data_IF_799266953667
#
_entry.id   IF_799266953667
#
_cell.length_a   1.000
_cell.length_b   1.000
_cell.length_c   1.000
_cell.angle_alpha   90.00
_cell.angle_beta   90.00
_cell.angle_gamma   90.00
#
_symmetry.space_group_name_H-M   'P 1'
#
loop_
_entity.id
_entity.type
_entity.pdbx_description
1 polymer ?
#
# COMPACT_ATOMS: atom_id res chain seq x y z
N UNK A 1 -60.90 -4.42 -37.99
CA UNK A 1 -61.39 -3.89 -36.67
C UNK A 1 -60.22 -4.91 -35.78
N UNK A 2 -59.02 -4.83 -35.11
CA UNK A 2 -58.59 -5.30 -34.45
C UNK A 2 -56.97 -4.31 -33.83
N UNK A 3 -57.37 -4.38 -32.28
CA UNK A 3 -56.52 -3.59 -31.26
C UNK A 3 -55.13 -3.41 -31.25
N UNK A 4 -54.54 -2.14 -30.75
CA UNK A 4 -53.88 -1.58 -29.53
C UNK A 4 -52.30 -2.30 -29.51
N UNK A 5 -51.63 -0.74 -29.03
CA UNK A 5 -50.99 -0.97 -27.78
C UNK A 5 -49.66 -2.06 -28.29
N UNK A 6 -48.17 -0.96 -28.28
CA UNK A 6 -46.57 -1.82 -27.99
C UNK A 6 -45.71 -0.39 -27.65
N UNK A 7 -45.81 0.93 -27.18
CA UNK A 7 -44.76 1.87 -26.92
C UNK A 7 -44.65 2.54 -25.60
N UNK A 8 -44.97 1.57 -24.48
CA UNK A 8 -44.79 2.15 -23.20
C UNK A 8 -43.96 1.07 -22.40
N UNK A 9 -43.13 -0.31 -23.20
CA UNK A 9 -42.16 -0.74 -22.50
C UNK A 9 -40.77 -0.47 -22.30
N UNK A 10 -40.53 0.72 -22.92
CA UNK A 10 -39.37 1.35 -23.30
C UNK A 10 -38.37 2.05 -21.87
N UNK A 11 -39.40 2.83 -21.53
CA UNK A 11 -38.86 3.84 -20.71
C UNK A 11 -39.61 3.83 -19.15
N UNK A 12 -39.93 2.62 -18.75
CA UNK A 12 -39.80 2.43 -17.37
C UNK A 12 -38.40 1.49 -17.37
N UNK A 13 -38.04 0.33 -18.32
CA UNK A 13 -36.62 -0.15 -17.68
C UNK A 13 -35.37 0.85 -17.37
N UNK A 14 -35.62 2.13 -17.52
CA UNK A 14 -34.22 2.82 -17.82
C UNK A 14 -34.10 3.95 -16.48
N UNK A 15 -35.46 4.11 -16.40
CA UNK A 15 -35.83 5.25 -14.90
C UNK A 15 -35.99 4.07 -13.98
N UNK A 16 -36.33 2.54 -14.02
CA UNK A 16 -35.94 1.91 -12.61
C UNK A 16 -34.50 1.58 -12.03
N UNK A 17 -33.89 1.69 -13.17
CA UNK A 17 -32.43 1.15 -13.19
C UNK A 17 -30.64 2.49 -12.47
N UNK A 18 -32.05 3.68 -12.31
CA UNK A 18 -31.84 4.92 -11.93
C UNK A 18 -31.91 5.47 -10.79
N UNK A 19 -33.24 4.92 -10.37
CA UNK A 19 -33.61 5.18 -9.08
C UNK A 19 -32.88 3.75 -8.24
N UNK A 20 -32.44 2.51 -8.56
CA UNK A 20 -31.60 1.75 -7.74
C UNK A 20 -30.40 2.62 -7.29
N UNK A 21 -29.56 3.31 -7.85
CA UNK A 21 -28.32 3.50 -7.46
C UNK A 21 -28.34 5.29 -6.82
N UNK A 22 -29.33 5.65 -6.99
CA UNK A 22 -29.66 7.18 -5.96
C UNK A 22 -30.99 6.92 -4.39
N UNK A 23 -30.73 5.43 -4.30
CA UNK A 23 -31.39 5.39 -3.22
C UNK A 23 -30.75 4.70 -1.79
N UNK A 24 -29.15 4.99 -1.70
CA UNK A 24 -28.29 5.14 -0.51
C UNK A 24 -28.06 6.29 -0.01
N UNK A 25 -28.64 7.16 0.37
CA UNK A 25 -28.78 8.58 1.26
C UNK A 25 -29.46 7.99 2.49
N UNK A 26 -28.58 7.52 3.28
CA UNK A 26 -29.16 6.95 4.58
C UNK A 26 -29.97 5.11 5.18
N UNK A 27 -29.14 4.73 4.55
CA UNK A 27 -29.18 3.55 5.94
C UNK A 27 -28.21 4.20 6.90
N UNK A 28 -28.54 4.29 7.99
CA UNK A 28 -28.15 3.72 9.12
C UNK A 28 -27.77 2.29 9.09
N UNK A 29 -26.31 2.29 9.74
CA UNK A 29 -25.88 0.88 9.59
C UNK A 29 -26.72 -0.50 10.02
N UNK A 30 -27.73 -0.99 9.53
CA UNK A 30 -27.82 -2.22 10.01
C UNK A 30 -27.33 -2.94 11.11
N UNK A 31 -28.23 -3.03 12.58
CA UNK A 31 -27.40 -3.73 13.56
C UNK A 31 -26.94 -4.86 13.58
N UNK A 32 -26.95 -5.77 11.96
CA UNK A 32 -26.06 -6.83 12.59
C UNK A 32 -24.83 -7.19 11.28
N UNK A 33 -23.99 -5.86 11.49
CA UNK A 33 -22.68 -6.02 10.08
C UNK A 33 -22.05 -5.94 11.47
N UNK A 34 -20.67 -6.82 11.27
CA UNK A 34 -19.23 -6.50 12.24
C UNK A 34 -18.72 -4.64 11.82
N UNK A 35 -18.27 -4.35 12.79
CA UNK A 35 -17.53 -2.79 12.65
C UNK A 35 -16.69 -3.02 11.24
N UNK A 36 -15.92 -4.17 11.44
CA UNK A 36 -15.08 -3.75 9.92
C UNK A 36 -15.73 -4.23 9.28
N UNK A 37 -16.58 -5.35 8.56
CA UNK A 37 -17.25 -5.26 7.52
C UNK A 37 -18.23 -3.99 7.13
N UNK A 38 -18.38 -3.17 7.79
CA UNK A 38 -19.08 -2.32 7.45
C UNK A 38 -17.96 -0.83 7.18
N UNK A 39 -16.45 -0.75 7.68
CA UNK A 39 -15.73 -0.18 7.17
C UNK A 39 -15.19 -0.65 5.82
N UNK A 40 -14.88 -1.70 5.44
CA UNK A 40 -14.82 -2.52 3.87
C UNK A 40 -15.61 -2.21 3.06
N UNK A 41 -17.25 -2.55 3.45
CA UNK A 41 -17.77 -1.63 2.26
C UNK A 41 -17.57 -0.45 2.32
N UNK A 42 -17.75 0.82 2.76
CA UNK A 42 -17.60 2.21 2.89
C UNK A 42 -15.93 2.33 1.95
N UNK A 43 -15.27 1.83 2.24
CA UNK A 43 -13.96 2.22 1.66
C UNK A 43 -13.76 1.75 0.25
N UNK A 44 -14.44 0.50 -0.04
CA UNK A 44 -14.62 -0.04 -1.30
C UNK A 44 -15.71 1.11 -2.10
N UNK A 45 -16.55 1.37 -1.41
CA UNK A 45 -17.80 2.53 -1.71
C UNK A 45 -16.71 3.53 -2.24
N UNK A 46 -16.55 4.12 -1.33
CA UNK A 46 -15.18 5.71 -1.89
C UNK A 46 -14.25 5.57 -2.93
N UNK A 47 -13.70 4.69 -3.25
CA UNK A 47 -12.25 4.40 -4.17
C UNK A 47 -13.62 4.00 -5.76
N UNK A 48 -14.84 3.24 -5.58
CA UNK A 48 -15.39 2.93 -6.72
C UNK A 48 -15.82 4.47 -7.77
N UNK A 49 -16.57 5.53 -6.03
CA UNK A 49 -16.88 6.90 -6.51
C UNK A 49 -15.99 7.43 -6.79
N UNK A 50 -14.61 7.63 -6.52
CA UNK A 50 -13.53 8.87 -6.56
C UNK A 50 -12.75 7.31 -8.72
N UNK A 51 -12.93 6.35 -8.80
CA UNK A 51 -12.67 5.84 -10.19
C UNK A 51 -14.14 6.38 -10.86
N UNK A 52 -14.88 6.78 -10.51
CA UNK A 52 -15.99 7.32 -11.53
C UNK A 52 -16.00 8.30 -11.97
N UNK A 53 -15.45 9.25 -10.81
CA UNK A 53 -15.07 10.77 -10.71
C UNK A 53 -14.05 11.18 -11.17
N UNK A 54 -13.07 10.07 -11.84
CA UNK A 54 -11.71 10.36 -12.15
C UNK A 54 -10.59 11.02 -11.55
N UNK A 55 -11.18 11.30 -9.88
CA UNK A 55 -10.43 12.11 -8.88
C UNK A 55 -9.12 10.78 -8.15
N UNK A 56 -9.36 9.52 -8.92
CA UNK A 56 -8.42 8.86 -7.85
C UNK A 56 -7.22 8.71 -7.61
N UNK A 57 -6.66 9.76 -8.59
CA UNK A 57 -5.32 9.95 -8.76
C UNK A 57 -4.95 11.07 -7.85
N UNK A 58 -5.52 11.88 -7.00
CA UNK A 58 -5.27 12.59 -6.45
C UNK A 58 -4.11 11.93 -4.99
N UNK A 59 -3.21 12.85 -4.97
CA UNK A 59 -2.18 12.52 -3.95
C UNK A 59 -2.72 12.14 -2.46
N UNK A 60 -3.70 13.26 -2.20
CA UNK A 60 -3.60 12.73 -0.83
C UNK A 60 -5.26 12.01 -0.43
N UNK A 61 -5.83 11.13 -1.38
CA UNK A 61 -6.70 10.63 -1.72
C UNK A 61 -6.85 9.32 -0.75
N UNK A 62 -5.95 9.02 -0.30
CA UNK A 62 -5.66 7.84 0.94
C UNK A 62 -5.79 8.33 2.33
N UNK A 63 -4.78 9.45 2.64
CA UNK A 63 -5.09 9.71 3.79
C UNK A 63 -6.82 10.67 3.67
N UNK A 64 -7.01 11.50 3.52
CA UNK A 64 -8.67 12.16 2.93
C UNK A 64 -9.48 11.18 3.39
N UNK A 65 -9.70 9.73 2.57
CA UNK A 65 -10.45 9.01 3.53
C UNK A 65 -10.25 8.01 4.58
N UNK A 66 -8.84 7.45 4.98
CA UNK A 66 -8.53 7.51 6.23
C UNK A 66 -8.86 8.04 7.12
N UNK A 67 -8.78 9.73 7.48
CA UNK A 67 -9.22 10.33 7.82
C UNK A 67 -10.99 11.01 8.40
N UNK A 68 -11.74 10.23 7.21
CA UNK A 68 -13.03 10.22 6.63
C UNK A 68 -13.43 8.94 7.47
N UNK A 69 -12.69 7.89 7.30
CA UNK A 69 -13.09 6.16 8.13
C UNK A 69 -13.17 6.82 9.75
N UNK A 70 -12.08 7.30 9.73
CA UNK A 70 -11.34 7.15 11.60
C UNK A 70 -12.45 8.22 12.02
N UNK A 71 -13.07 9.39 11.68
CA UNK A 71 -14.35 10.46 11.96
C UNK A 71 -15.81 9.63 12.07
N UNK A 72 -15.75 8.87 11.22
CA UNK A 72 -17.17 8.04 10.57
C UNK A 72 -17.46 6.69 11.83
N UNK A 73 -16.39 6.15 12.28
CA UNK A 73 -16.58 4.73 12.32
C UNK A 73 -15.05 4.78 13.79
N UNK A 74 -15.09 5.92 14.57
CA UNK A 74 -14.07 6.17 15.52
C UNK A 74 -14.79 5.03 16.26
N UNK A 75 -15.42 5.10 17.03
CA UNK A 75 -16.28 4.15 18.00
C UNK A 75 -16.15 2.74 18.09
N UNK A 76 -16.59 1.80 16.36
CA UNK A 76 -16.61 0.91 16.29
C UNK A 76 -15.17 0.43 16.02
N UNK A 77 -14.51 1.45 15.54
CA UNK A 77 -12.63 1.31 15.88
C UNK A 77 -12.52 1.12 17.37
N UNK A 78 -12.56 2.19 18.01
CA UNK A 78 -12.32 1.84 19.46
C UNK A 78 -12.90 0.10 19.81
N UNK A 79 -13.98 -0.44 19.48
CA UNK A 79 -14.29 -1.66 19.89
C UNK A 79 -13.74 -2.85 19.23
N UNK A 80 -13.11 -2.85 17.97
CA UNK A 80 -12.38 -3.27 16.88
C UNK A 80 -11.23 -3.73 18.15
N UNK A 81 -10.48 -2.64 18.29
CA UNK A 81 -9.18 -2.97 18.98
C UNK A 81 -8.70 -2.94 20.44
N UNK A 82 -10.43 -3.38 21.00
CA UNK A 82 -10.73 -3.11 22.76
C UNK A 82 -9.80 -3.97 23.15
N UNK A 83 -9.68 -5.26 22.55
CA UNK A 83 -9.02 -6.62 22.95
C UNK A 83 -7.55 -6.23 23.45
N UNK A 84 -6.74 -5.71 22.05
CA UNK A 84 -5.41 -5.52 21.79
C UNK A 84 -4.88 -4.20 22.50
N UNK A 85 -5.92 -3.34 22.57
CA UNK A 85 -5.08 -1.98 23.19
C UNK A 85 -5.16 -1.51 24.95
N UNK A 86 -5.64 -2.37 25.73
CA UNK A 86 -5.38 -2.32 26.96
C UNK A 86 -4.24 -2.04 27.79
N UNK A 87 -3.30 -2.03 27.20
CA UNK A 87 -1.94 -1.78 27.94
C UNK A 87 -1.63 -0.11 27.18
N UNK A 88 -2.05 0.38 26.06
CA UNK A 88 -2.12 1.02 24.98
C UNK A 88 -1.68 2.94 25.97
N UNK A 89 -1.55 3.46 25.74
CA UNK A 89 -2.38 5.06 26.37
C UNK A 89 -3.00 5.72 25.44
N UNK A 90 -3.94 6.84 25.55
CA UNK A 90 -4.86 7.15 24.86
C UNK A 90 -4.33 7.36 23.44
N UNK A 91 -3.11 8.16 23.19
CA UNK A 91 -2.47 8.65 22.09
C UNK A 91 -2.07 7.62 21.29
N UNK A 92 -1.25 6.50 22.06
CA UNK A 92 -1.37 4.77 21.00
C UNK A 92 -2.18 4.45 20.83
N UNK A 93 -3.56 4.75 20.94
CA UNK A 93 -4.41 4.24 20.90
C UNK A 93 -5.04 4.99 19.80
N UNK A 94 -5.43 6.22 18.90
CA UNK A 94 -5.08 6.82 18.33
C UNK A 94 -4.40 6.78 16.96
N UNK A 95 -2.93 6.42 17.57
CA UNK A 95 -1.99 6.23 16.48
C UNK A 95 -2.24 4.91 15.95
N UNK A 96 -2.47 3.43 16.66
CA UNK A 96 -2.93 2.45 16.07
C UNK A 96 -3.98 2.46 15.67
N UNK A 97 -5.23 3.04 15.29
CA UNK A 97 -6.27 3.18 14.32
C UNK A 97 -6.21 3.73 13.65
N UNK A 98 -5.47 5.29 13.62
CA UNK A 98 -4.86 5.67 12.28
C UNK A 98 -4.32 4.63 11.14
N UNK A 99 -2.56 3.99 11.81
CA UNK A 99 -1.93 2.77 11.12
C UNK A 99 -3.27 1.68 10.96
N UNK A 100 -4.01 1.05 10.99
CA UNK A 100 -4.82 0.07 10.73
C UNK A 100 -5.92 0.33 9.79
N UNK A 101 -6.01 1.76 9.69
CA UNK A 101 -7.21 2.34 8.44
C UNK A 101 -6.47 2.83 7.12
N UNK A 102 -4.95 3.78 7.72
CA UNK A 102 -3.82 3.76 6.40
C UNK A 102 -3.73 2.87 5.75
N UNK A 103 -3.13 1.90 6.08
CA UNK A 103 -2.86 0.60 5.86
C UNK A 103 -4.11 -0.29 4.78
N UNK A 104 -5.39 -0.41 5.36
CA UNK A 104 -5.70 -1.03 4.80
C UNK A 104 -7.22 -0.17 3.93
N UNK A 105 -6.75 1.19 3.88
CA UNK A 105 -7.44 1.96 2.84
C UNK A 105 -6.31 1.92 1.32
N UNK A 106 -5.23 1.95 2.07
CA UNK A 106 -3.64 2.26 0.89
C UNK A 106 -4.05 0.37 0.21
N UNK A 107 -3.77 -0.35 1.08
CA UNK A 107 -4.15 -1.67 0.35
C UNK A 107 -5.70 -1.94 -0.57
N UNK A 108 -6.11 -1.43 -0.41
CA UNK A 108 -7.71 -1.73 -1.16
C UNK A 108 -7.71 -0.28 -2.64
N UNK A 109 -6.75 0.71 -1.94
CA UNK A 109 -6.66 2.05 -3.33
C UNK A 109 -5.39 0.92 -4.72
N UNK A 110 -4.46 0.62 -3.49
CA UNK A 110 -3.40 -0.44 -4.46
C UNK A 110 -4.13 -1.14 -5.25
N UNK A 111 -4.98 -1.90 -4.72
CA UNK A 111 -6.20 -3.03 -5.66
C UNK A 111 -6.66 -2.37 -6.55
N UNK A 112 -7.32 -1.18 -6.32
CA UNK A 112 -8.07 -0.82 -7.77
C UNK A 112 -7.55 -0.27 -8.59
N UNK A 113 -5.92 -0.61 -9.15
CA UNK A 113 -5.84 0.11 -10.09
C UNK A 113 -4.85 -1.47 -11.19
N UNK A 114 -5.08 -2.58 -10.27
CA UNK A 114 -4.60 -4.02 -11.23
C UNK A 114 -5.23 -4.04 -12.47
N UNK A 115 -4.34 -4.55 -13.56
CA UNK A 115 -5.16 -4.05 -14.68
C UNK A 115 -5.55 -5.49 -15.16
N UNK A 116 -7.30 -5.31 -15.48
CA UNK A 116 -7.81 -6.22 -15.65
C UNK A 116 -7.67 -7.54 -16.44
N UNK A 117 -6.92 -7.53 -17.87
CA UNK A 117 -6.59 -8.32 -18.65
C UNK A 117 -5.03 -8.47 -18.66
N UNK A 118 -3.98 -8.08 -16.81
CA UNK A 118 -2.69 -8.75 -16.78
C UNK A 118 -2.38 -10.09 -17.58
N UNK A 119 -1.63 -10.18 -18.14
CA UNK A 119 -0.77 -11.46 -17.61
C UNK A 119 0.29 -11.56 -16.46
N UNK A 120 0.12 -12.39 -15.42
CA UNK A 120 0.80 -12.53 -14.12
C UNK A 120 1.52 -13.73 -13.96
N UNK A 121 3.03 -13.09 -13.68
CA UNK A 121 4.15 -13.61 -13.25
C UNK A 121 4.57 -14.14 -12.04
N UNK A 122 4.70 -14.77 -11.26
CA UNK A 122 4.92 -15.06 -9.74
C UNK A 122 6.71 -15.39 -9.53
N UNK A 123 7.25 -14.55 -9.28
CA UNK A 123 8.95 -14.80 -9.00
C UNK A 123 9.18 -14.59 -7.51
N UNK A 124 9.65 -15.87 -6.96
CA UNK A 124 10.59 -16.08 -6.21
C UNK A 124 11.75 -15.64 -5.90
N UNK A 125 12.43 -14.80 -5.67
CA UNK A 125 13.76 -14.22 -5.14
C UNK A 125 14.67 -15.77 -5.26
N UNK A 126 15.57 -16.18 -5.94
CA UNK A 126 16.53 -17.35 -5.20
C UNK A 126 17.59 -16.47 -5.08
N UNK A 127 18.45 -16.49 -3.89
CA UNK A 127 19.86 -15.85 -3.70
C UNK A 127 20.56 -16.67 -4.29
N UNK A 128 21.35 -16.27 -5.47
CA UNK A 128 22.56 -16.73 -5.92
C UNK A 128 24.62 -16.56 -5.18
N UNK A 129 24.15 -15.24 -4.62
CA UNK A 129 25.48 -15.16 -4.26
C UNK A 129 25.16 -14.01 -2.91
N UNK A 130 26.16 -13.90 -2.03
CA UNK A 130 25.83 -12.33 -1.55
C UNK A 130 27.45 -11.71 -1.50
N UNK A 131 28.01 -10.66 -1.71
CA UNK A 131 29.37 -9.85 -2.27
C UNK A 131 29.22 -8.99 -1.33
N UNK A 132 30.75 -8.93 -0.30
CA UNK A 132 30.56 -7.42 0.27
C UNK A 132 31.91 -6.77 -0.32
N UNK A 133 31.00 -5.31 -0.86
CA UNK A 133 31.97 -4.22 -1.62
C UNK A 133 31.86 -2.71 -1.09
N UNK A 134 32.80 -2.39 -0.84
CA UNK A 134 32.26 -0.71 -0.02
C UNK A 134 31.62 -0.64 1.04
N UNK A 135 32.10 -1.61 2.07
CA UNK A 135 30.70 -1.83 3.43
C UNK A 135 29.05 -2.25 2.80
N UNK A 136 28.75 -2.26 1.66
CA UNK A 136 27.68 -2.73 1.56
C UNK A 136 27.56 -4.38 1.37
N UNK A 137 26.52 -4.67 1.22
CA UNK A 137 26.04 -6.33 0.94
C UNK A 137 25.05 -6.32 0.04
N UNK A 138 25.75 -7.00 -1.28
CA UNK A 138 24.94 -7.08 -2.98
C UNK A 138 25.00 -8.67 -2.91
N UNK A 139 23.02 -8.52 -2.24
CA UNK A 139 22.55 -9.99 -2.62
C UNK A 139 22.19 -10.36 -4.01
N UNK A 140 22.65 -10.80 -4.64
CA UNK A 140 22.59 -11.30 -5.66
C UNK A 140 21.07 -11.93 -5.52
N UNK A 141 20.60 -11.75 -6.62
CA UNK A 141 18.85 -13.20 -7.01
C UNK A 141 18.89 -13.42 -8.13
N UNK A 142 18.34 -14.54 -8.57
CA UNK A 142 18.14 -15.06 -9.63
C UNK A 142 16.73 -15.14 -9.62
N UNK A 143 15.79 -14.46 -10.66
CA UNK A 143 14.56 -14.59 -10.99
C UNK A 143 14.38 -14.43 -12.07
N UNK A 144 14.44 -15.30 -12.95
CA UNK A 144 14.14 -15.43 -15.10
C UNK A 144 13.18 -14.47 -14.68
N UNK A 145 12.91 -13.61 -15.12
CA UNK A 145 11.37 -12.70 -15.86
C UNK A 145 11.39 -12.80 -17.31
N UNK A 146 10.57 -13.17 -17.73
CA UNK A 146 10.13 -12.97 -19.45
C UNK A 146 10.70 -11.73 -20.28
N UNK A 147 11.26 -11.81 -20.98
CA UNK A 147 11.86 -10.65 -21.80
C UNK A 147 10.80 -9.82 -22.57
N UNK A 148 9.17 -10.55 -22.42
CA UNK A 148 8.14 -10.12 -22.83
C UNK A 148 7.45 -8.89 -21.94
N UNK A 149 7.82 -8.65 -20.94
CA UNK A 149 7.80 -7.54 -19.99
C UNK A 149 7.85 -6.15 -20.32
N UNK A 150 7.40 -5.20 -20.57
CA UNK A 150 7.72 -4.02 -20.82
C UNK A 150 8.16 -3.32 -19.43
N UNK A 151 9.21 -2.50 -19.52
CA UNK A 151 10.05 -1.77 -18.43
C UNK A 151 10.35 -3.09 -17.13
N UNK A 152 11.39 -3.37 -17.47
CA UNK A 152 11.96 -4.28 -16.58
C UNK A 152 12.31 -3.21 -15.26
N UNK A 153 12.30 -3.66 -14.16
CA UNK A 153 12.91 -3.32 -12.81
C UNK A 153 14.25 -4.42 -12.31
N UNK A 154 15.56 -3.65 -12.35
CA UNK A 154 16.22 -4.88 -12.14
C UNK A 154 17.00 -4.60 -10.58
N UNK A 155 16.52 -3.53 -9.82
CA UNK A 155 17.22 -3.51 -8.27
C UNK A 155 16.01 -3.35 -7.90
N UNK A 156 15.78 -4.18 -6.29
CA UNK A 156 15.12 -3.79 -5.55
C UNK A 156 16.04 -3.72 -3.83
N UNK A 157 15.97 -1.98 -3.35
CA UNK A 157 16.97 -2.35 -2.50
C UNK A 157 16.64 -1.87 -1.44
N UNK A 158 16.70 -2.77 -0.74
CA UNK A 158 16.05 -2.61 0.77
C UNK A 158 16.75 -2.03 1.87
N UNK A 159 16.11 -1.63 3.20
CA UNK A 159 17.06 -1.48 3.91
C UNK A 159 17.61 -2.49 4.78
N UNK A 160 18.80 -2.49 5.59
CA UNK A 160 19.12 -4.02 5.90
C UNK A 160 18.36 -4.20 7.75
N UNK A 161 17.96 -3.33 8.48
CA UNK A 161 17.07 -3.22 9.43
C UNK A 161 16.63 -3.69 9.61
N UNK A 162 15.36 -3.81 8.64
CA UNK A 162 14.10 -4.97 7.92
C UNK A 162 14.50 -6.52 7.81
N UNK A 163 15.36 -6.54 7.52
CA UNK A 163 15.95 -7.64 7.63
C UNK A 163 16.83 -8.56 9.02
N UNK A 164 17.79 -8.37 8.81
CA UNK A 164 18.39 -8.39 10.28
C UNK A 164 18.14 -7.68 11.73
N UNK A 165 16.91 -6.80 11.73
CA UNK A 165 17.23 -6.26 12.87
C UNK A 165 17.63 -5.01 13.52
N UNK A 166 17.30 -4.53 14.38
CA UNK A 166 18.35 -3.80 15.25
C UNK A 166 17.86 -2.58 15.99
N UNK A 167 18.71 -1.43 16.50
CA UNK A 167 18.15 -0.37 16.99
C UNK A 167 19.18 0.73 16.42
N UNK A 168 18.88 1.80 16.45
CA UNK A 168 19.50 3.01 15.65
C UNK A 168 18.89 4.35 15.86
N UNK A 169 19.47 5.19 15.28
CA UNK A 169 18.89 6.72 14.61
C UNK A 169 18.85 6.74 12.83
N UNK A 170 17.54 7.40 12.36
CA UNK A 170 17.79 6.83 10.71
C UNK A 170 18.04 8.38 10.52
N UNK A 171 18.45 8.73 8.58
CA UNK A 171 18.80 9.83 8.39
C UNK A 171 18.32 11.12 8.77
N UNK A 172 16.58 10.58 9.08
CA UNK A 172 16.02 11.68 9.82
C UNK A 172 15.94 12.07 11.56
N UNK A 173 17.00 11.62 11.95
CA UNK A 173 16.74 11.38 13.12
C UNK A 173 15.64 10.85 14.14
N UNK A 174 15.07 10.22 13.92
CA UNK A 174 14.11 9.20 14.35
C UNK A 174 14.49 7.90 15.02
N UNK A 175 14.14 8.06 15.94
CA UNK A 175 14.85 6.25 16.62
C UNK A 175 14.10 4.77 16.21
N UNK A 176 14.46 3.93 16.18
CA UNK A 176 14.22 2.55 15.74
C UNK A 176 14.25 1.71 16.27
N UNK A 177 13.74 0.74 17.03
CA UNK A 177 14.37 -0.80 17.13
C UNK A 177 12.81 -1.73 16.71
N UNK A 178 13.74 -2.14 15.81
CA UNK A 178 13.20 -3.29 14.81
C UNK A 178 13.79 -4.60 15.37
N UNK A 179 12.78 -5.94 14.79
CA UNK A 179 13.30 -6.98 15.44
C UNK A 179 13.73 -7.83 13.89
N UNK A 180 13.48 -7.01 12.72
CA UNK A 180 13.76 -7.46 11.37
C UNK A 180 12.79 -8.67 10.71
N UNK A 181 13.40 -9.62 9.92
CA UNK A 181 12.71 -10.42 9.69
C UNK A 181 11.28 -10.34 8.51
N UNK A 182 11.41 -8.96 7.84
CA UNK A 182 11.13 -8.52 6.93
C UNK A 182 11.31 -8.10 5.80
N UNK A 183 11.96 -9.35 5.59
CA UNK A 183 12.44 -10.00 4.24
C UNK A 183 11.94 -9.75 2.88
N UNK A 184 12.24 -9.57 1.62
CA UNK A 184 11.08 -9.32 0.12
C UNK A 184 11.83 -11.17 -0.22
N UNK A 185 10.42 -11.53 -0.34
CA UNK A 185 10.52 -13.09 -0.55
C UNK A 185 9.49 -13.43 -2.00
N UNK A 186 8.69 -12.44 -2.02
CA UNK A 186 7.78 -12.70 -3.35
C UNK A 186 7.92 -11.14 -4.12
N UNK A 187 7.93 -11.68 -5.57
CA UNK A 187 7.36 -10.58 -6.58
C UNK A 187 6.49 -10.76 -7.34
N UNK A 188 5.33 -10.01 -7.32
CA UNK A 188 4.14 -10.55 -8.39
C UNK A 188 3.99 -9.28 -9.14
N UNK A 189 3.76 -10.24 -10.71
CA UNK A 189 4.07 -9.00 -12.42
C UNK A 189 3.14 -8.98 -12.51
N UNK A 190 2.15 -7.76 -12.70
CA UNK A 190 0.95 -7.84 -13.42
C UNK A 190 1.02 -6.84 -14.72
N UNK A 191 1.33 -7.51 -15.85
CA UNK A 191 1.61 -6.72 -17.22
C UNK A 191 0.87 -7.01 -18.14
N UNK A 192 0.91 -5.33 -19.30
CA UNK A 192 0.64 -5.74 -20.51
C UNK A 192 1.48 -5.53 -21.22
N UNK A 193 1.10 -4.98 -22.72
CA UNK A 193 2.41 -4.56 -23.49
C UNK A 193 2.88 -3.24 -23.54
N UNK A 194 1.79 -2.49 -22.55
CA UNK A 194 2.17 -1.03 -22.66
C UNK A 194 2.08 -0.39 -20.81
N UNK A 195 2.06 -1.23 -19.95
CA UNK A 195 2.14 -1.00 -18.62
C UNK A 195 2.45 -2.81 -17.60
N UNK A 196 3.09 -1.95 -16.80
CA UNK A 196 3.35 -3.21 -15.89
C UNK A 196 3.39 -2.79 -14.30
N UNK A 197 2.67 -3.60 -13.49
CA UNK A 197 2.18 -3.39 -11.56
C UNK A 197 3.17 -4.38 -11.30
N UNK A 198 4.01 -4.20 -10.14
CA UNK A 198 5.07 -4.64 -9.41
C UNK A 198 4.41 -4.61 -8.11
N UNK A 199 4.04 -6.02 -7.73
CA UNK A 199 4.18 -5.91 -6.47
C UNK A 199 4.95 -7.13 -5.73
N UNK A 200 5.64 -6.33 -4.08
CA UNK A 200 6.54 -6.76 -3.45
C UNK A 200 5.68 -7.16 -2.00
N UNK A 201 6.48 -8.28 -1.75
CA UNK A 201 5.66 -9.08 -1.11
C UNK A 201 7.05 -9.66 0.35
N UNK A 202 6.63 -9.01 1.46
CA UNK A 202 7.31 -8.87 2.66
C UNK A 202 6.85 -9.70 3.60
N UNK A 203 7.45 -10.23 4.42
CA UNK A 203 7.06 -11.04 5.44
C UNK A 203 6.02 -10.45 6.49
N UNK A 204 6.45 -9.28 6.70
CA UNK A 204 5.78 -8.38 7.74
C UNK A 204 5.55 -6.85 7.84
N UNK A 205 5.39 -6.25 8.09
CA UNK A 205 5.57 -4.49 8.61
C UNK A 205 5.28 -4.20 9.81
N UNK A 206 6.78 -3.92 10.03
CA UNK A 206 7.30 -3.10 11.42
C UNK A 206 6.96 -2.27 11.71
N UNK A 207 6.73 -1.46 12.91
CA UNK A 207 6.80 -0.54 13.62
C UNK A 207 7.66 -0.22 14.42
N UNK A 208 8.49 1.13 14.54
CA UNK A 208 10.01 1.32 15.19
C UNK A 208 9.93 1.44 16.83
N UNK A 209 8.11 1.02 17.15
CA UNK A 209 7.94 0.41 18.62
C UNK A 209 7.96 -0.81 18.60
N UNK A 210 8.06 -1.68 19.03
CA UNK A 210 7.96 -2.93 19.65
C UNK A 210 6.45 -3.10 20.21
N UNK A 211 6.11 -2.50 20.90
CA UNK A 211 4.69 -2.67 21.47
C UNK A 211 3.47 -2.30 21.02
N UNK A 212 3.60 -1.41 19.56
CA UNK A 212 2.66 -1.23 18.72
C UNK A 212 2.46 -2.01 17.51
N UNK A 213 3.60 -2.65 17.42
CA UNK A 213 4.22 -3.44 16.47
C UNK A 213 3.35 -4.73 16.53
N UNK A 214 3.73 -5.57 17.49
CA UNK A 214 3.04 -6.78 18.02
C UNK A 214 1.58 -6.79 17.61
N UNK A 215 0.91 -5.91 18.11
CA UNK A 215 -0.58 -5.47 18.15
C UNK A 215 -1.29 -5.24 17.06
N UNK A 216 -0.55 -4.21 16.21
CA UNK A 216 -0.87 -3.72 14.52
C UNK A 216 -0.92 -5.22 13.84
N UNK A 217 0.29 -6.11 13.98
CA UNK A 217 0.53 -7.70 12.99
C UNK A 217 -1.15 -8.10 13.28
N UNK A 218 -1.12 -8.43 14.73
CA UNK A 218 -2.24 -9.15 15.04
C UNK A 218 -3.58 -8.30 14.76
N UNK A 219 -4.05 -7.21 14.28
CA UNK A 219 -5.34 -7.15 13.40
C UNK A 219 -5.12 -7.06 12.47
N UNK A 220 -4.05 -6.81 11.50
CA UNK A 220 -4.12 -7.55 10.33
C UNK A 220 -4.16 -8.22 10.16
N UNK A 221 -3.50 -9.69 10.45
CA UNK A 221 -3.69 -10.65 10.10
C UNK A 221 -5.05 -11.67 10.62
N UNK A 222 -5.75 -10.81 11.05
CA UNK A 222 -7.26 -11.12 11.40
C UNK A 222 -8.16 -10.64 10.47
N UNK A 223 -7.93 -9.21 10.05
CA UNK A 223 -8.93 -8.70 9.54
C UNK A 223 -8.80 -7.94 8.02
N UNK A 224 -7.47 -8.56 7.21
CA UNK A 224 -6.93 -8.32 6.23
C UNK A 224 -7.54 -9.34 4.93
N UNK A 225 -7.99 -9.85 4.39
CA UNK A 225 -8.87 -10.64 3.77
C UNK A 225 -7.17 -10.74 2.89
N UNK A 226 -7.28 -12.29 2.35
CA UNK A 226 -5.66 -12.26 1.42
C UNK A 226 -4.50 -12.51 1.58
N UNK A 227 -4.48 -11.64 3.24
CA UNK A 227 -2.33 -11.51 3.39
C UNK A 227 -2.12 -13.11 3.66
N UNK A 228 -0.97 -13.80 3.70
CA UNK A 228 -0.51 -14.70 4.19
C UNK A 228 0.15 -14.73 5.58
N UNK A 229 -0.36 -14.89 6.59
CA UNK A 229 -0.49 -15.27 7.78
C UNK A 229 1.23 -15.97 8.65
N UNK A 230 1.06 -17.20 7.38
CA UNK A 230 2.16 -17.76 8.03
C UNK A 230 3.86 -17.66 8.26
N UNK A 231 4.16 -16.24 7.77
CA UNK A 231 5.48 -15.52 8.33
C UNK A 231 5.38 -14.60 9.40
N UNK A 232 4.26 -14.02 9.77
CA UNK A 232 4.13 -12.51 9.85
C UNK A 232 2.91 -11.70 8.79
N UNK A 233 2.57 -10.99 8.96
CA UNK A 233 1.50 -11.05 8.58
C UNK A 233 1.68 -10.00 7.08
N UNK A 234 1.85 -11.14 6.19
CA UNK A 234 2.48 -10.23 4.71
C UNK A 234 2.01 -9.20 4.21
N UNK A 235 2.94 -8.48 4.08
CA UNK A 235 3.00 -6.96 3.35
C UNK A 235 3.05 -7.09 1.94
N UNK A 236 2.03 -6.22 1.25
CA UNK A 236 2.06 -6.17 0.00
C UNK A 236 2.44 -4.31 -0.66
N UNK A 237 3.42 -4.29 -1.42
CA UNK A 237 3.29 -3.17 -1.66
C UNK A 237 3.14 -3.09 -2.80
N UNK A 238 2.93 -1.98 -3.85
CA UNK A 238 3.06 -1.60 -6.04
C UNK A 238 3.50 -0.95 -5.74
N UNK A 239 4.21 -0.55 -7.29
CA UNK A 239 4.47 0.39 -8.50
C UNK A 239 4.04 -0.59 -9.54
N UNK A 240 3.52 0.95 -10.10
CA UNK A 240 2.99 1.01 -11.38
C UNK A 240 3.87 1.22 -12.69
N UNK A 241 4.39 1.05 -14.06
CA UNK A 241 5.13 1.44 -14.64
C UNK A 241 4.17 1.60 -16.02
N UNK A 242 4.03 3.14 -16.49
CA UNK A 242 2.98 3.11 -17.81
C UNK A 242 3.79 4.50 -18.84
N UNK A 243 4.06 4.30 -19.65
CA UNK A 243 3.90 5.64 -20.39
C UNK A 243 5.39 6.20 -20.20
N UNK A 244 6.54 5.45 -19.39
CA UNK A 244 7.64 5.77 -19.09
C UNK A 244 7.92 6.53 -17.85
N UNK A 245 6.78 6.53 -17.19
CA UNK A 245 6.55 6.65 -15.92
C UNK A 245 6.06 5.60 -14.93
N UNK A 246 7.26 5.62 -13.28
CA UNK A 246 6.91 5.10 -12.29
C UNK A 246 6.14 5.46 -11.53
N UNK A 247 5.03 5.25 -11.38
CA UNK A 247 4.01 5.15 -10.48
C UNK A 247 3.89 4.90 -9.67
N UNK A 248 4.14 5.63 -8.34
CA UNK A 248 3.81 5.49 -6.16
C UNK A 248 2.46 5.74 -6.13
N UNK A 249 1.96 4.84 -6.20
CA UNK A 249 0.16 5.31 -5.71
C UNK A 249 -0.06 5.94 -4.27
N UNK A 250 0.69 5.01 -3.23
CA UNK A 250 0.40 5.37 -1.72
C UNK A 250 2.07 5.19 -1.52
N UNK A 251 2.75 4.75 -1.92
CA UNK A 251 4.28 4.08 -1.64
C UNK A 251 5.09 5.02 -1.29
N UNK A 252 4.77 5.76 -1.79
CA UNK A 252 6.44 7.38 -2.03
C UNK A 252 6.92 7.74 -0.64
N UNK A 253 8.30 7.79 -0.64
CA UNK A 253 8.79 8.17 0.04
C UNK A 253 9.29 9.23 0.41
N UNK A 254 8.97 10.19 -0.56
CA UNK A 254 8.62 11.75 0.03
C UNK A 254 7.44 12.31 -0.94
N UNK A 255 6.82 13.59 -0.39
CA UNK A 255 5.80 14.11 -0.90
C UNK A 255 5.98 15.83 -0.69
N UNK A 256 4.82 16.29 -1.47
CA UNK A 256 5.18 18.06 -1.35
C UNK A 256 4.16 18.61 -0.53
N UNK A 257 4.58 19.32 0.28
CA UNK A 257 4.32 20.19 1.28
C UNK A 257 4.13 21.39 0.74
N UNK A 258 2.76 21.98 0.80
CA UNK A 258 2.49 23.26 0.29
C UNK A 258 1.86 23.91 1.67
N UNK A 259 2.81 24.99 2.07
CA UNK A 259 2.54 26.27 2.89
C UNK A 259 1.56 27.04 2.49
N UNK A 260 1.23 28.45 2.95
CA UNK A 260 0.58 29.70 2.48
C UNK A 260 1.42 30.19 0.94
N UNK A 261 3.02 30.05 1.30
CA UNK A 261 3.47 31.13 0.43
C UNK A 261 4.46 29.98 -0.97
N UNK A 262 4.91 28.61 -0.50
CA UNK A 262 5.64 28.10 -1.02
C UNK A 262 5.26 26.41 -0.75
N UNK A 263 5.61 25.64 -1.95
CA UNK A 263 5.36 24.39 -2.02
C UNK A 263 7.07 23.66 -1.35
N UNK A 264 7.44 22.51 -1.08
CA UNK A 264 8.65 22.00 -1.11
C UNK A 264 8.47 20.58 -1.01
N UNK A 265 9.30 19.55 -1.58
CA UNK A 265 8.96 18.14 -1.16
C UNK A 265 9.85 17.89 0.41
N UNK A 266 9.20 17.16 1.18
CA UNK A 266 9.58 16.96 2.42
C UNK A 266 9.83 15.14 1.99
N UNK A 267 10.98 14.39 2.48
CA UNK A 267 11.08 13.20 2.26
C UNK A 267 11.05 12.41 3.99
N UNK A 268 10.40 11.42 3.72
CA UNK A 268 10.23 10.44 4.85
C UNK A 268 11.18 9.48 4.55
N UNK A 269 11.84 9.12 6.24
CA UNK A 269 12.98 8.44 6.53
C UNK A 269 12.17 7.12 7.13
N UNK A 270 13.34 6.04 7.31
CA UNK A 270 12.79 5.16 7.81
C UNK A 270 12.14 4.62 9.30
N UNK A 271 12.33 5.72 10.25
CA UNK A 271 11.67 5.42 11.59
C UNK A 271 10.71 7.15 11.82
N UNK A 272 10.23 7.53 10.29
CA UNK A 272 9.17 8.45 10.66
C UNK A 272 7.77 7.92 11.39
N UNK A 273 7.90 9.13 12.58
CA UNK A 273 6.98 8.70 13.83
C UNK A 273 5.12 8.65 13.38
N UNK A 274 5.20 9.40 11.75
CA UNK A 274 4.10 9.22 11.28
C UNK A 274 3.69 9.40 9.30
N UNK A 275 4.44 8.57 8.75
CA UNK A 275 4.68 8.57 7.19
C UNK A 275 2.89 8.75 6.95
N UNK A 276 3.14 9.44 5.58
CA UNK A 276 1.98 9.63 5.11
C UNK A 276 1.84 8.54 3.74
N UNK A 277 1.17 8.12 3.02
CA UNK A 277 1.07 7.79 1.65
C UNK A 277 1.10 8.84 0.75
N UNK A 278 2.36 8.65 0.43
CA UNK A 278 2.64 9.58 -0.79
C UNK A 278 2.36 8.98 -2.11
N UNK A 279 1.55 9.93 -3.00
CA UNK A 279 1.67 9.87 -4.65
C UNK A 279 2.95 10.44 -5.04
N UNK A 280 3.35 9.29 -6.14
CA UNK A 280 4.72 10.26 -6.69
C UNK A 280 4.74 9.44 -8.01
N UNK A 281 5.84 10.61 -9.03
CA UNK A 281 6.06 10.04 -10.38
C UNK A 281 6.83 10.24 -10.11
N UNK A 282 8.33 9.34 -11.27
CA UNK A 282 9.35 9.59 -11.20
C UNK A 282 9.49 8.86 -12.62
N UNK A 283 10.85 9.61 -13.96
CA UNK A 283 11.23 9.04 -15.15
C UNK A 283 11.34 7.60 -14.88
N UNK A 284 10.83 6.60 -15.80
CA UNK A 284 11.23 4.87 -15.94
C UNK A 284 13.11 5.18 -16.28
N UNK A 285 14.01 4.58 -16.02
CA UNK A 285 14.94 4.28 -16.88
C UNK A 285 15.41 2.43 -16.30
N UNK A 286 15.81 1.96 -17.20
CA UNK A 286 16.28 0.49 -17.18
C UNK A 286 17.18 0.15 -16.06
N UNK A 287 18.26 1.49 -15.96
CA UNK A 287 19.13 0.93 -14.93
C UNK A 287 18.38 1.99 -13.51
N UNK A 288 17.31 1.93 -13.02
CA UNK A 288 16.57 2.70 -11.91
C UNK A 288 16.73 1.29 -10.77
N UNK A 289 17.12 1.74 -9.57
CA UNK A 289 17.07 1.53 -8.41
C UNK A 289 15.65 1.66 -7.57
N UNK A 290 14.47 0.41 -6.98
CA UNK A 290 13.97 1.31 -6.18
C UNK A 290 14.16 0.98 -4.91
N UNK A 291 14.63 2.15 -4.23
CA UNK A 291 15.03 1.96 -2.48
C UNK A 291 13.67 1.74 -1.61
N UNK A 292 13.61 0.80 -0.53
CA UNK A 292 12.10 0.61 -0.21
C UNK A 292 12.49 0.07 1.43
N UNK A 293 11.33 0.61 1.78
CA UNK A 293 11.98 0.10 3.45
C UNK A 293 10.64 -0.39 3.93
N UNK A 294 10.38 -1.35 4.50
CA UNK A 294 8.92 -1.58 5.05
C UNK A 294 8.89 -1.69 6.04
N UNK A 295 9.32 -0.50 7.01
CA UNK A 295 9.03 -0.09 8.31
C UNK A 295 7.69 1.02 7.99
N UNK A 296 6.81 0.85 8.64
CA UNK A 296 6.12 1.90 8.90
C UNK A 296 5.28 2.61 7.28
N UNK A 297 4.64 1.64 7.09
CA UNK A 297 3.62 1.96 5.62
C UNK A 297 4.45 2.13 5.10
N UNK A 298 5.16 1.56 4.62
CA UNK A 298 6.10 1.64 2.89
C UNK A 298 6.46 3.15 2.20
N UNK A 299 8.11 3.00 2.77
CA UNK A 299 8.42 3.77 2.01
C UNK A 299 9.65 3.28 0.41
N UNK A 300 9.13 4.11 -0.39
CA UNK A 300 9.31 3.61 -1.87
C UNK A 300 9.81 5.30 -2.51
N UNK A 301 11.23 4.99 -3.14
CA UNK A 301 11.88 6.19 -4.01
C UNK A 301 12.60 5.73 -4.63
N UNK A 302 13.05 6.27 -6.30
CA UNK A 302 14.07 6.03 -6.80
C UNK A 302 15.23 6.52 -6.35
N UNK A 303 15.24 7.66 -5.26
CA UNK A 303 16.07 8.31 -4.02
C UNK A 303 16.08 7.24 -2.82
N UNK A 304 17.11 7.08 -2.29
CA UNK A 304 17.56 6.93 -1.23
C UNK A 304 17.36 7.53 0.07
N UNK A 305 16.32 7.69 0.48
CA UNK A 305 15.89 8.81 1.85
C UNK A 305 16.78 8.28 3.31
N UNK A 306 17.41 7.17 3.06
CA UNK A 306 18.02 6.73 4.21
C UNK A 306 19.56 6.11 3.90
N UNK A 307 20.41 7.34 3.74
CA UNK A 307 21.79 7.37 2.92
C UNK A 307 22.95 6.57 3.59
N UNK A 308 22.71 6.88 5.02
CA UNK A 308 23.30 6.21 6.07
C UNK A 308 22.99 4.76 6.45
N UNK A 309 21.87 4.31 6.06
CA UNK A 309 21.66 3.10 7.05
C UNK A 309 21.63 1.97 5.99
N UNK A 310 22.93 0.84 6.43
CA UNK A 310 22.83 -0.48 5.74
C UNK A 310 22.11 -0.81 4.78
N UNK A 311 22.36 -1.27 3.60
CA UNK A 311 21.15 -1.86 2.26
C UNK A 311 21.68 -2.84 1.81
N UNK A 312 20.46 -3.95 1.82
CA UNK A 312 20.84 -5.31 0.94
C UNK A 312 20.16 -4.95 -0.87
N UNK A 313 20.79 -5.21 -1.44
CA UNK A 313 20.49 -5.05 -3.34
C UNK A 313 20.20 -6.28 -3.61
N UNK A 314 18.57 -6.05 -4.00
CA UNK A 314 18.17 -7.14 -4.55
C UNK A 314 18.35 -7.08 -6.03
N UNK A 315 19.01 -8.16 -6.76
CA UNK A 315 19.16 -8.22 -8.27
C UNK A 315 18.27 -9.29 -9.09
N UNK A 316 17.79 -8.19 -10.16
CA UNK A 316 16.29 -9.30 -10.59
C UNK A 316 17.33 -9.33 -12.23
N UNK A 317 17.01 -10.92 -12.82
CA UNK A 317 17.58 -10.70 -13.78
C UNK A 317 16.47 -11.19 -15.26
N UNK A 318 16.64 -10.65 -16.26
CA UNK A 318 15.34 -10.59 -17.09
C UNK A 318 16.04 -11.42 -18.29
N UNK A 319 15.52 -12.55 -18.77
CA UNK A 319 15.85 -13.02 -20.37
C UNK A 319 14.89 -12.94 -21.34
#
# INVERSE_FOLDING_TARGET
MVTRLKQVGLLVGVLVLIFAFSGFVSTRPQADVGGWTAIDLFVREQIDVAHAKGTINDPHFVDELTDLVLKKFNRQLDAEISQYSQNLTPRQREVLKHLIVSDYVSYLYQKSFYPKNARTLVVKPIKVASIKANGKVYDYYYAPMSSSIPYPIHWWVQVRADIDGGSGIDDGGYSYNVDGKNDLFNIVVYYTSSSVQYELHFYDEDHPSPSLDKIYDSIRCSEYPGRDSTYGCEDVESIRVENGNIIFSTTFSTYTECGYLLCHDVSQTYATPAPTHGYGVKTYSSSVGIYVSNTWNHLMDTVDTNPSMEKVWWYTSWS
#
